data_IF_781405352353
#
_entry.id   IF_781405352353
#
_cell.length_a   1.000
_cell.length_b   1.000
_cell.length_c   1.000
_cell.angle_alpha   90.00
_cell.angle_beta   90.00
_cell.angle_gamma   90.00
#
_symmetry.space_group_name_H-M   'P 1'
#
loop_
_entity.id
_entity.type
_entity.pdbx_description
1 polymer ?
#
# COMPACT_ATOMS: atom_id res chain seq x y z
N UNK A 1 -33.85 -33.23 -10.35
CA UNK A 1 -31.58 -32.96 -10.39
C UNK A 1 -31.46 -31.52 -10.41
N UNK A 2 -31.42 -31.09 -9.12
CA UNK A 2 -30.96 -29.79 -9.18
C UNK A 2 -29.48 -29.24 -8.56
N UNK A 3 -28.89 -28.63 -10.10
CA UNK A 3 -27.67 -28.25 -9.78
C UNK A 3 -27.37 -27.77 -8.68
N UNK A 4 -25.83 -28.41 -8.39
CA UNK A 4 -25.25 -27.70 -7.05
C UNK A 4 -24.85 -26.43 -7.30
N UNK A 5 -25.52 -25.99 -5.47
CA UNK A 5 -25.28 -24.87 -5.57
C UNK A 5 -23.88 -23.79 -5.80
N UNK A 6 -24.18 -23.13 -6.82
CA UNK A 6 -23.26 -21.86 -7.24
C UNK A 6 -22.26 -21.88 -6.43
N UNK A 7 -21.04 -22.33 -6.20
CA UNK A 7 -19.74 -22.45 -5.90
C UNK A 7 -19.29 -20.64 -5.24
N UNK A 8 -19.70 -20.05 -4.55
CA UNK A 8 -19.83 -18.46 -4.73
C UNK A 8 -17.94 -18.15 -4.46
N UNK A 9 -17.69 -17.60 -5.54
CA UNK A 9 -16.20 -17.27 -5.57
C UNK A 9 -16.17 -16.50 -4.29
N UNK A 10 -14.93 -16.83 -3.67
CA UNK A 10 -14.73 -16.01 -2.15
C UNK A 10 -14.44 -15.04 -2.58
N UNK A 11 -14.65 -14.08 -2.06
CA UNK A 11 -14.28 -12.38 -1.80
C UNK A 11 -12.84 -11.98 -2.21
N UNK A 12 -12.17 -12.90 -2.16
CA UNK A 12 -11.00 -13.09 -2.42
C UNK A 12 -10.44 -13.49 -4.65
N UNK A 13 -11.58 -14.19 -4.78
CA UNK A 13 -11.06 -14.78 -6.69
C UNK A 13 -11.99 -13.23 -6.63
N UNK A 14 -12.21 -11.98 -6.35
CA UNK A 14 -12.64 -10.96 -7.13
C UNK A 14 -11.35 -10.00 -7.33
N UNK A 15 -11.48 -10.09 -8.93
CA UNK A 15 -9.51 -9.88 -9.02
C UNK A 15 -10.05 -8.19 -8.73
N UNK A 16 -8.67 -7.45 -8.52
CA UNK A 16 -8.33 -6.18 -8.13
C UNK A 16 -8.90 -5.11 -9.38
N UNK A 17 -9.57 -4.39 -9.40
CA UNK A 17 -10.60 -3.76 -10.67
C UNK A 17 -8.75 -3.01 -11.39
N UNK A 18 -8.92 -3.42 -12.39
CA UNK A 18 -7.50 -3.48 -13.50
C UNK A 18 -7.06 -1.76 -13.27
N UNK A 19 -5.54 -1.56 -13.24
CA UNK A 19 -4.80 -0.58 -13.73
C UNK A 19 -5.45 0.24 -14.53
N UNK A 20 -5.89 1.68 -14.55
CA UNK A 20 -5.97 2.17 -16.27
C UNK A 20 -4.32 2.09 -16.73
N UNK A 21 -4.22 2.38 -18.04
CA UNK A 21 -2.98 2.37 -18.70
C UNK A 21 -1.87 2.97 -17.86
N UNK A 22 -2.02 4.67 -17.81
CA UNK A 22 -1.43 5.52 -17.27
C UNK A 22 -0.78 4.95 -16.02
N UNK A 23 -1.56 4.58 -15.18
CA UNK A 23 -1.52 3.85 -14.03
C UNK A 23 -0.50 2.54 -14.18
N UNK A 24 -0.48 1.58 -14.90
CA UNK A 24 0.05 0.69 -15.06
C UNK A 24 1.56 1.15 -15.63
N UNK A 25 1.72 2.34 -16.58
CA UNK A 25 3.17 2.64 -16.61
C UNK A 25 4.19 3.02 -15.83
N UNK A 26 3.31 4.17 -14.77
CA UNK A 26 3.57 4.28 -13.51
C UNK A 26 4.34 3.37 -12.29
N UNK A 27 2.95 1.86 -12.12
CA UNK A 27 3.41 1.37 -11.57
C UNK A 27 4.87 0.24 -11.86
N UNK A 28 4.62 0.25 -13.08
CA UNK A 28 6.09 -0.50 -13.35
C UNK A 28 7.08 0.28 -13.70
N UNK A 29 7.03 1.51 -13.57
CA UNK A 29 8.49 2.34 -13.20
C UNK A 29 8.95 2.02 -12.03
N UNK A 30 7.97 2.69 -10.94
CA UNK A 30 8.13 2.04 -9.55
C UNK A 30 8.91 1.35 -9.03
N UNK A 31 8.03 -0.06 -9.81
CA UNK A 31 8.16 -1.25 -9.22
C UNK A 31 9.54 -1.82 -9.56
N UNK A 32 9.66 -1.48 -11.11
CA UNK A 32 10.86 -1.43 -12.08
C UNK A 32 12.01 -0.71 -10.85
N UNK A 33 12.41 0.52 -10.92
CA UNK A 33 13.25 0.60 -9.76
C UNK A 33 13.57 0.04 -8.58
N UNK A 34 12.46 -0.15 -7.76
CA UNK A 34 12.81 -0.39 -6.59
C UNK A 34 13.18 -2.02 -6.78
N UNK A 35 12.50 -2.57 -7.25
CA UNK A 35 12.46 -3.96 -7.29
C UNK A 35 14.31 -4.44 -8.15
N UNK A 36 14.57 -3.47 -9.02
CA UNK A 36 16.27 -3.33 -9.69
C UNK A 36 17.43 -2.24 -9.14
N UNK A 37 17.00 -2.08 -7.55
CA UNK A 37 17.91 -1.57 -6.86
C UNK A 37 18.86 -0.32 -7.84
N UNK A 38 18.01 0.27 -8.36
CA UNK A 38 18.15 1.18 -9.45
C UNK A 38 18.34 3.08 -8.66
N UNK A 39 18.23 3.39 -7.64
CA UNK A 39 18.24 4.26 -6.58
C UNK A 39 17.61 5.23 -7.77
N UNK A 40 17.41 6.70 -6.88
CA UNK A 40 17.53 7.57 -7.78
C UNK A 40 15.86 8.28 -7.53
N UNK A 41 15.35 9.34 -8.21
CA UNK A 41 14.12 10.04 -8.01
C UNK A 41 13.32 9.93 -9.25
N UNK A 42 11.95 9.75 -9.08
CA UNK A 42 11.05 9.63 -10.19
C UNK A 42 9.64 10.42 -9.24
N UNK A 43 9.68 11.65 -10.06
CA UNK A 43 8.53 12.70 -10.16
C UNK A 43 7.50 11.96 -11.12
N UNK A 44 6.42 12.12 -10.69
CA UNK A 44 4.60 11.69 -11.15
C UNK A 44 4.12 12.46 -10.92
N UNK A 45 3.57 13.49 -12.00
CA UNK A 45 2.50 14.15 -11.73
C UNK A 45 0.93 13.69 -12.22
N UNK A 46 -0.15 13.39 -11.62
CA UNK A 46 -1.60 12.64 -11.87
C UNK A 46 -2.38 13.96 -11.44
N UNK A 47 -3.29 13.85 -12.44
CA UNK A 47 -4.31 14.83 -12.40
C UNK A 47 -5.14 14.79 -10.99
N UNK A 48 -5.90 15.66 -10.52
CA UNK A 48 -6.72 15.12 -9.37
C UNK A 48 -7.74 14.19 -9.70
N UNK A 49 -7.93 13.52 -8.40
CA UNK A 49 -8.71 12.11 -8.38
C UNK A 49 -8.18 11.34 -9.52
N UNK A 50 -7.14 11.48 -10.32
CA UNK A 50 -6.32 10.37 -11.32
C UNK A 50 -6.06 9.19 -10.44
N UNK A 51 -6.82 8.78 -9.55
CA UNK A 51 -6.47 7.68 -8.67
C UNK A 51 -4.96 7.33 -7.68
N UNK A 52 -4.53 8.58 -7.67
CA UNK A 52 -3.29 8.95 -6.81
C UNK A 52 -2.47 7.60 -5.96
N UNK A 53 -3.32 8.29 -5.19
CA UNK A 53 -3.53 7.11 -3.86
C UNK A 53 -3.72 5.53 -3.81
N UNK A 54 -4.64 5.07 -4.84
CA UNK A 54 -4.77 3.57 -4.84
C UNK A 54 -3.70 3.30 -5.95
N UNK A 55 -3.33 3.98 -6.51
CA UNK A 55 -2.09 3.83 -7.38
C UNK A 55 -1.01 3.28 -6.45
N UNK A 56 -0.60 3.76 -5.67
CA UNK A 56 0.46 4.47 -4.68
C UNK A 56 0.09 3.01 -3.16
N UNK A 57 -0.80 2.69 -2.86
CA UNK A 57 -1.13 1.68 -1.73
C UNK A 57 -1.02 0.56 -2.78
N UNK A 58 -1.46 0.03 -3.93
CA UNK A 58 -0.79 -1.08 -4.95
C UNK A 58 0.25 -1.28 -4.87
N UNK A 59 1.11 -0.13 -5.12
CA UNK A 59 2.18 -0.55 -5.27
C UNK A 59 3.57 -0.95 -4.16
N UNK A 60 2.84 0.07 -2.74
CA UNK A 60 3.21 -0.69 -1.57
C UNK A 60 3.52 -1.96 -1.42
N UNK A 61 1.83 -2.33 -1.93
CA UNK A 61 1.53 -3.97 -1.11
C UNK A 61 2.30 -4.36 -2.03
N UNK A 62 2.57 -4.56 -3.64
CA UNK A 62 3.31 -5.71 -3.93
C UNK A 62 4.67 -5.14 -3.75
N UNK A 63 5.61 -4.52 -3.55
CA UNK A 63 6.97 -4.54 -2.74
C UNK A 63 6.86 -5.13 -1.11
N UNK A 64 5.77 -4.40 -0.91
CA UNK A 64 5.55 -5.88 0.73
C UNK A 64 5.25 -7.24 0.74
N UNK A 65 4.78 -7.64 -0.50
CA UNK A 65 4.32 -8.99 -0.79
C UNK A 65 5.84 -9.54 -1.58
N UNK A 66 6.47 -9.00 -2.36
CA UNK A 66 7.40 -9.45 -3.45
C UNK A 66 8.85 -9.67 -2.49
N UNK A 67 8.72 -8.76 -1.17
CA UNK A 67 9.73 -8.79 0.06
C UNK A 67 9.86 -9.67 0.87
N UNK A 68 9.01 -10.02 1.56
CA UNK A 68 8.49 -10.31 2.50
C UNK A 68 8.91 -10.80 3.16
N UNK A 69 9.52 -12.39 2.48
CA UNK A 69 11.30 -13.06 3.37
C UNK A 69 12.49 -12.45 3.27
N UNK A 70 12.60 -11.13 2.79
CA UNK A 70 13.99 -10.77 2.94
C UNK A 70 13.69 -9.31 3.76
N UNK A 71 12.40 -8.79 3.79
CA UNK A 71 12.45 -7.56 4.97
C UNK A 71 11.92 -6.34 4.17
N UNK A 72 12.47 -5.47 4.98
CA UNK A 72 12.23 -3.88 4.64
C UNK A 72 11.32 -3.11 4.71
N UNK A 73 11.79 -1.84 4.71
CA UNK A 73 10.93 -0.33 5.20
C UNK A 73 10.13 0.17 3.86
N UNK A 74 9.27 0.49 3.65
CA UNK A 74 8.67 2.15 3.36
C UNK A 74 8.08 2.90 3.87
N UNK A 75 9.04 4.25 3.01
CA UNK A 75 8.16 5.21 3.92
C UNK A 75 7.30 6.11 3.16
N UNK A 76 6.42 6.48 4.02
CA UNK A 76 5.56 7.16 2.94
C UNK A 76 5.01 8.49 3.67
N UNK A 77 5.28 9.72 2.97
CA UNK A 77 5.61 11.08 3.25
C UNK A 77 3.92 11.51 2.73
N UNK A 78 3.56 12.49 3.66
CA UNK A 78 1.91 13.43 3.07
C UNK A 78 2.43 14.60 3.39
N UNK A 79 1.43 15.71 2.95
CA UNK A 79 1.71 17.11 3.69
C UNK A 79 0.94 16.99 5.09
N UNK A 80 0.02 16.12 5.35
CA UNK A 80 -0.49 16.51 6.66
C UNK A 80 -0.69 14.91 7.22
N UNK A 81 -0.31 14.27 8.56
CA UNK A 81 -0.72 13.22 8.97
C UNK A 81 -2.30 12.99 8.93
N UNK A 82 -3.00 14.11 9.18
CA UNK A 82 -4.60 13.73 8.89
C UNK A 82 -5.03 14.87 7.91
N UNK A 83 -5.61 14.55 7.11
CA UNK A 83 -6.47 13.78 6.43
C UNK A 83 -5.28 12.78 5.61
N UNK A 84 -4.50 13.52 5.09
CA UNK A 84 -3.87 12.48 3.91
C UNK A 84 -3.23 11.59 4.14
N UNK A 85 -1.98 11.20 5.25
CA UNK A 85 -1.09 9.94 5.33
C UNK A 85 -2.14 9.16 6.10
N UNK A 86 -3.40 9.23 6.80
CA UNK A 86 -4.13 8.29 7.46
C UNK A 86 -5.49 7.99 6.32
N UNK A 87 -5.59 8.42 5.07
CA UNK A 87 -6.62 8.06 4.05
C UNK A 87 -5.77 7.34 3.47
N UNK A 88 -4.25 7.79 2.80
CA UNK A 88 -3.28 6.69 2.15
C UNK A 88 -3.34 5.59 2.90
N UNK A 89 -3.05 5.51 3.99
CA UNK A 89 -3.01 3.95 5.24
C UNK A 89 -4.11 3.06 5.18
N UNK A 90 -5.64 4.27 4.93
CA UNK A 90 -6.57 3.41 5.10
C UNK A 90 -6.85 2.64 3.56
N UNK A 91 -6.59 3.43 2.36
CA UNK A 91 -6.86 2.89 1.08
C UNK A 91 -5.93 1.51 1.08
N UNK A 92 -4.16 1.70 1.34
CA UNK A 92 -3.66 0.41 1.88
C UNK A 92 -4.54 -1.15 2.63
N UNK A 93 -4.65 -0.58 4.04
CA UNK A 93 -5.36 -1.52 4.83
C UNK A 93 -6.54 -2.19 4.34
N UNK A 94 -7.39 -1.29 3.26
CA UNK A 94 -8.31 -1.74 2.51
C UNK A 94 -7.80 -2.52 1.25
N UNK A 95 -6.53 -3.10 0.73
CA UNK A 95 -6.10 -3.96 -0.09
C UNK A 95 -5.68 -5.05 0.44
N UNK A 96 -5.41 -4.94 1.86
CA UNK A 96 -4.25 -6.08 2.47
C UNK A 96 -5.45 -6.72 3.75
N UNK A 97 -6.83 -6.31 4.04
CA UNK A 97 -7.89 -7.22 4.39
C UNK A 97 -8.52 -7.99 3.60
N UNK A 98 -8.03 -8.16 2.51
CA UNK A 98 -8.22 -9.67 1.39
C UNK A 98 -7.69 -10.62 1.86
N UNK A 99 -9.42 -11.82 2.37
CA UNK A 99 -8.85 -13.23 2.55
C UNK A 99 -7.81 -13.95 2.73
N UNK A 100 -7.16 -13.67 1.14
CA UNK A 100 -6.15 -14.55 0.37
C UNK A 100 -4.61 -13.90 1.14
N UNK A 101 -4.83 -12.36 1.66
CA UNK A 101 -3.86 -11.84 2.30
C UNK A 101 -3.41 -11.65 3.58
N UNK A 102 -4.95 -11.68 4.66
CA UNK A 102 -5.74 -11.71 6.10
C UNK A 102 -4.37 -12.76 6.71
N UNK A 103 -4.09 -13.60 6.36
CA UNK A 103 -2.90 -15.05 7.09
C UNK A 103 -1.40 -14.20 6.85
N UNK A 104 -1.20 -13.43 5.62
CA UNK A 104 0.12 -13.21 5.26
C UNK A 104 0.40 -11.44 5.66
N UNK A 105 -0.57 -10.96 6.17
CA UNK A 105 -0.23 -9.53 6.64
C UNK A 105 -0.90 -9.19 8.04
N UNK A 106 0.28 -8.64 8.63
CA UNK A 106 0.18 -8.14 9.98
C UNK A 106 -0.05 -6.47 10.08
N UNK A 107 -1.30 -5.93 10.94
CA UNK A 107 -0.94 -4.83 10.33
C UNK A 107 -1.40 -3.94 11.85
N UNK A 108 -0.24 -3.72 12.55
CA UNK A 108 -0.17 -3.28 13.80
C UNK A 108 -0.21 -1.52 13.74
N UNK A 109 -1.35 -1.27 13.56
CA UNK A 109 -1.75 0.12 13.48
C UNK A 109 -2.38 0.55 14.74
N UNK A 110 -1.53 1.49 15.76
CA UNK A 110 -1.89 1.81 16.73
C UNK A 110 -2.49 3.52 16.54
N UNK A 111 -3.93 3.46 16.21
CA UNK A 111 -4.37 4.81 16.40
C UNK A 111 -4.61 4.85 17.92
N UNK A 112 -3.31 5.87 18.43
CA UNK A 112 -3.09 6.44 19.64
C UNK A 112 -3.64 8.05 19.95
N UNK A 113 -4.21 8.54 20.72
CA UNK A 113 -3.82 9.96 20.68
C UNK A 113 -2.84 10.18 20.34
N UNK A 114 -2.41 11.33 19.12
CA UNK A 114 -1.18 11.95 18.33
C UNK A 114 -0.20 12.49 19.52
N UNK A 115 -0.24 12.60 20.37
CA UNK A 115 -0.38 13.94 21.22
C UNK A 115 0.18 12.95 22.47
N UNK A 116 0.95 11.72 22.74
CA UNK A 116 1.61 10.69 23.89
C UNK A 116 2.98 11.50 23.51
N UNK A 117 3.34 11.52 25.08
CA UNK A 117 4.73 13.04 25.16
C UNK A 117 5.98 11.75 24.96
N UNK A 118 5.52 10.62 24.64
CA UNK A 118 6.87 9.67 24.36
C UNK A 118 6.94 9.05 23.15
N UNK A 119 8.34 9.90 22.42
CA UNK A 119 8.77 9.16 21.17
C UNK A 119 9.89 7.91 20.89
N UNK A 120 9.00 7.18 21.37
CA UNK A 120 9.68 5.77 20.89
C UNK A 120 9.76 5.28 19.54
N UNK A 121 9.12 6.27 19.06
CA UNK A 121 9.57 5.63 17.23
C UNK A 121 10.32 7.09 16.87
N UNK A 122 10.73 7.69 17.00
CA UNK A 122 11.36 8.72 16.47
C UNK A 122 12.85 8.06 16.18
N UNK A 123 13.40 8.16 15.15
CA UNK A 123 14.49 7.99 14.64
C UNK A 123 15.23 8.70 14.89
N UNK A 124 16.22 8.35 15.96
CA UNK A 124 17.17 10.03 16.81
C UNK A 124 17.57 11.02 15.49
N UNK A 125 18.58 9.71 14.72
CA UNK A 125 19.33 10.39 13.32
C UNK A 125 18.79 11.56 12.68
N UNK A 126 17.23 11.44 12.49
CA UNK A 126 16.89 12.86 11.21
C UNK A 126 16.18 13.54 12.49
N UNK A 127 16.91 14.03 13.89
CA UNK A 127 16.39 15.50 14.07
C UNK A 127 17.59 15.91 14.69
N UNK A 128 18.87 15.69 13.87
CA UNK A 128 19.80 16.77 14.50
C UNK A 128 19.89 17.96 13.27
#
# INVERSE_FOLDING_TARGET
MTAPPDQRRSPLDSPLPPLRPYQRTIAKAILGRALYHRGGSLSIEIARQGGKNELSARAELALLLVRHAAGGTIVKCAPTLVPQARLSLAVLAHHTGRPALAAAVRTDIAWGPVFSRDPGWLIPELVA
#
